data_IF_100839648180
#
_entry.id   IF_100839648180
#
_cell.length_a   1.000
_cell.length_b   1.000
_cell.length_c   1.000
_cell.angle_alpha   90.00
_cell.angle_beta   90.00
_cell.angle_gamma   90.00
#
_symmetry.space_group_name_H-M   'P 1'
#
loop_
_entity.id
_entity.type
_entity.pdbx_description
1 polymer ?
#
# COMPACT_ATOMS: atom_id res chain seq x y z
N UNK A 1 -1.25 8.58 20.04
CA UNK A 1 -0.02 7.95 20.35
C UNK A 1 0.99 8.06 19.07
N UNK A 2 2.15 7.42 19.22
CA UNK A 2 3.41 8.17 18.21
C UNK A 2 4.28 6.41 18.12
N UNK A 3 4.85 6.42 16.99
CA UNK A 3 5.46 5.34 16.75
C UNK A 3 6.21 5.01 17.96
N UNK A 4 7.48 5.90 18.18
CA UNK A 4 8.23 5.55 19.14
C UNK A 4 8.63 5.21 20.53
N UNK A 5 7.23 5.95 20.89
CA UNK A 5 6.43 5.38 22.69
C UNK A 5 6.20 3.93 22.32
N UNK A 6 5.22 3.73 21.10
CA UNK A 6 4.57 2.76 21.25
C UNK A 6 5.16 1.89 21.02
N UNK A 7 6.44 1.43 20.02
CA UNK A 7 7.62 0.64 20.37
C UNK A 7 8.22 0.21 21.00
N UNK A 8 9.00 0.98 21.84
CA UNK A 8 9.85 1.54 23.13
C UNK A 8 8.61 0.60 24.63
N UNK A 9 7.56 1.05 24.41
CA UNK A 9 6.67 0.51 25.28
C UNK A 9 6.43 -1.29 24.77
N UNK A 10 6.47 -1.51 23.76
CA UNK A 10 6.39 -2.80 23.16
C UNK A 10 7.54 -3.82 23.56
N UNK A 11 9.19 -2.78 23.36
CA UNK A 11 9.97 -3.37 23.85
C UNK A 11 10.48 -3.86 25.11
N UNK A 12 9.75 -2.66 25.81
CA UNK A 12 10.47 -3.31 27.69
C UNK A 12 9.07 -4.11 28.37
N UNK A 13 7.70 -4.15 27.89
CA UNK A 13 7.29 -5.52 28.14
C UNK A 13 7.40 -6.80 27.44
N UNK A 14 7.83 -6.89 26.25
CA UNK A 14 7.99 -8.13 24.89
C UNK A 14 9.73 -8.25 25.35
N UNK A 15 10.45 -7.46 25.26
CA UNK A 15 11.92 -7.50 24.90
C UNK A 15 12.25 -7.52 23.41
N UNK A 16 13.06 -8.21 23.11
CA UNK A 16 13.18 -8.39 21.20
C UNK A 16 12.52 -9.21 20.56
N UNK A 17 11.65 -8.65 20.03
CA UNK A 17 10.78 -9.31 18.71
C UNK A 17 11.67 -10.10 17.93
N UNK A 18 11.03 -11.00 17.32
CA UNK A 18 11.90 -11.98 16.36
C UNK A 18 10.54 -11.98 14.95
N UNK A 19 9.29 -11.59 15.32
CA UNK A 19 8.70 -12.14 14.31
C UNK A 19 7.75 -10.93 14.44
N UNK A 20 7.46 -10.29 12.92
CA UNK A 20 6.41 -9.07 12.49
C UNK A 20 5.10 -10.03 11.76
N UNK A 21 4.05 -9.59 11.72
CA UNK A 21 3.02 -10.10 11.24
C UNK A 21 2.41 -8.91 10.92
N UNK A 22 2.07 -8.67 9.45
CA UNK A 22 0.98 -7.29 9.05
C UNK A 22 -0.45 -8.06 8.54
N UNK A 23 -1.05 -8.04 8.86
CA UNK A 23 -2.70 -8.59 8.56
C UNK A 23 -3.76 -7.71 8.43
N UNK A 24 -4.40 -7.98 7.05
CA UNK A 24 -5.31 -6.63 6.87
C UNK A 24 -6.43 -7.38 5.57
N UNK A 25 -7.29 -6.98 5.10
CA UNK A 25 -7.82 -7.53 3.96
C UNK A 25 -7.85 -6.10 2.88
N UNK A 26 -7.91 -6.01 1.63
CA UNK A 26 -8.07 -5.63 0.66
C UNK A 26 -7.06 -3.69 0.79
N UNK A 27 -7.74 -2.72 0.96
CA UNK A 27 -7.31 -1.53 1.09
C UNK A 27 -6.18 -1.44 1.89
N UNK A 28 -6.74 -1.83 3.84
CA UNK A 28 -5.88 -1.79 4.67
C UNK A 28 -4.89 -2.75 4.71
N UNK A 29 -4.67 -4.08 3.79
CA UNK A 29 -3.56 -4.64 3.81
C UNK A 29 -2.37 -3.66 3.20
N UNK A 30 -2.86 -2.97 1.88
CA UNK A 30 -2.28 -2.29 0.76
C UNK A 30 -1.30 -1.45 1.52
N UNK A 31 -2.11 -0.60 2.30
CA UNK A 31 -1.14 -0.23 3.30
C UNK A 31 -0.20 -0.77 4.19
N UNK A 32 -0.17 -1.62 4.53
CA UNK A 32 1.12 -2.22 5.59
C UNK A 32 1.92 -3.07 4.65
N UNK A 33 1.68 -3.03 3.51
CA UNK A 33 2.80 -3.84 2.17
C UNK A 33 4.25 -3.31 2.22
N UNK A 34 4.16 -1.73 2.09
CA UNK A 34 5.17 -1.06 1.86
C UNK A 34 6.44 -0.90 3.32
N UNK A 35 5.68 -1.06 4.51
CA UNK A 35 6.01 -1.17 6.16
C UNK A 35 6.87 -2.79 5.80
N UNK A 36 5.69 -3.60 5.18
CA UNK A 36 6.44 -5.08 5.59
C UNK A 36 7.79 -5.09 4.52
N UNK A 37 7.43 -4.62 3.48
CA UNK A 37 8.75 -4.40 2.86
C UNK A 37 10.22 -4.01 2.74
N UNK A 38 10.28 -2.59 3.87
CA UNK A 38 11.30 -2.11 4.97
C UNK A 38 11.68 -3.09 5.28
N UNK A 39 10.71 -3.76 6.37
CA UNK A 39 11.50 -4.57 7.44
C UNK A 39 11.77 -5.83 6.46
N UNK A 40 11.70 -6.15 5.24
CA UNK A 40 12.18 -7.79 4.75
C UNK A 40 13.62 -7.13 4.33
N UNK A 41 13.66 -5.31 4.00
CA UNK A 41 15.16 -5.68 3.56
C UNK A 41 15.73 -5.12 4.23
N UNK A 42 15.52 -4.17 5.85
CA UNK A 42 16.77 -3.92 6.69
C UNK A 42 17.18 -4.69 7.85
N UNK A 43 15.70 -5.76 8.30
CA UNK A 43 15.45 -6.52 9.20
C UNK A 43 16.80 -7.31 9.24
N UNK A 44 18.00 -7.37 10.25
CA UNK A 44 18.89 -8.55 10.18
C UNK A 44 18.26 -9.85 11.35
N UNK A 45 17.87 -9.14 12.25
CA UNK A 45 17.53 -9.82 13.52
C UNK A 45 16.16 -10.54 14.05
N UNK A 46 15.12 -10.65 13.37
CA UNK A 46 13.86 -10.69 13.26
C UNK A 46 13.47 -10.63 11.50
N UNK A 47 12.00 -11.19 11.48
CA UNK A 47 11.30 -11.46 10.40
C UNK A 47 9.93 -10.78 10.02
N UNK A 48 9.65 -10.53 9.09
CA UNK A 48 8.39 -9.46 8.80
C UNK A 48 7.74 -10.65 7.63
N UNK A 49 6.25 -10.44 7.73
CA UNK A 49 5.49 -11.45 6.33
C UNK A 49 3.84 -10.51 7.02
N UNK A 50 3.45 -10.28 5.65
CA UNK A 50 2.20 -9.99 5.22
C UNK A 50 1.31 -10.65 4.81
N UNK A 51 -0.07 -11.16 5.81
CA UNK A 51 -0.79 -11.48 5.31
C UNK A 51 -2.56 -11.34 4.96
N UNK A 52 -3.58 -11.63 4.32
CA UNK A 52 -4.68 -11.70 4.27
C UNK A 52 -4.95 -12.05 5.93
N UNK A 53 -5.92 -11.21 6.52
CA UNK A 53 -6.35 -11.71 8.10
C UNK A 53 -7.13 -13.20 7.86
N UNK A 54 -7.55 -13.53 7.11
CA UNK A 54 -8.43 -14.92 7.06
C UNK A 54 -7.34 -16.12 6.51
N UNK A 55 -6.68 -15.38 5.67
CA UNK A 55 -5.41 -16.98 5.62
C UNK A 55 -4.18 -16.62 6.61
N UNK A 56 -3.89 -15.76 7.20
CA UNK A 56 -3.22 -15.55 8.81
C UNK A 56 -3.90 -16.46 9.52
N UNK A 57 -5.54 -16.58 9.92
CA UNK A 57 -6.09 -16.96 10.42
C UNK A 57 -5.92 -18.72 10.37
N UNK A 58 -5.88 -19.50 9.02
CA UNK A 58 -6.01 -20.67 8.57
C UNK A 58 -5.00 -21.02 8.10
N UNK A 59 -3.72 -20.59 8.13
CA UNK A 59 -1.98 -21.20 8.51
C UNK A 59 -1.71 -20.98 9.37
N UNK A 60 -2.25 -20.42 10.34
CA UNK A 60 -1.74 -20.11 12.13
C UNK A 60 -0.05 -20.70 11.84
N UNK A 61 0.93 -19.57 11.46
CA UNK A 61 2.36 -19.53 11.34
C UNK A 61 2.60 -20.21 12.95
N UNK A 62 3.70 -20.77 12.50
CA UNK A 62 4.04 -22.00 13.61
C UNK A 62 5.12 -20.54 14.31
N UNK A 63 5.93 -19.87 14.02
CA UNK A 63 6.54 -18.48 14.48
C UNK A 63 5.92 -18.02 15.21
N UNK A 64 4.24 -17.95 15.12
CA UNK A 64 3.52 -16.97 15.94
C UNK A 64 3.61 -17.37 17.55
N UNK A 65 3.89 -16.21 18.50
CA UNK A 65 4.15 -16.29 19.73
C UNK A 65 4.53 -14.83 20.59
N UNK A 66 5.19 -15.63 22.03
CA UNK A 66 5.11 -14.28 22.75
C UNK A 66 6.54 -13.17 22.04
N UNK A 67 7.10 -13.56 21.45
CA UNK A 67 7.85 -12.74 20.58
C UNK A 67 7.88 -12.39 19.06
N UNK A 68 6.63 -12.14 19.17
CA UNK A 68 5.77 -12.00 18.14
C UNK A 68 5.02 -10.44 18.06
N UNK A 69 5.57 -9.36 17.02
CA UNK A 69 4.21 -8.30 17.12
C UNK A 69 3.01 -8.60 16.16
N UNK A 70 2.19 -8.20 16.27
CA UNK A 70 1.17 -8.45 14.82
C UNK A 70 0.39 -6.60 14.75
N UNK A 71 0.63 -6.15 13.90
CA UNK A 71 0.27 -5.01 13.04
C UNK A 71 -0.78 -5.29 12.20
N UNK A 72 -2.48 -5.51 12.92
CA UNK A 72 -3.44 -4.97 12.36
C UNK A 72 -3.97 -3.75 11.79
N UNK A 73 -4.88 -3.99 10.23
CA UNK A 73 -5.63 -3.15 10.17
C UNK A 73 -6.43 -3.02 9.22
N UNK A 74 -7.68 -2.05 9.83
CA UNK A 74 -9.22 -2.17 9.19
C UNK A 74 -10.09 -0.47 9.08
N UNK A 75 -10.06 -0.26 8.39
CA UNK A 75 -10.60 1.07 8.06
C UNK A 75 -11.44 1.02 8.80
N UNK A 76 -12.63 0.40 8.66
CA UNK A 76 -14.13 0.60 8.90
C UNK A 76 -14.10 -0.30 11.21
N UNK A 77 -12.97 -0.65 11.10
CA UNK A 77 -12.39 -1.69 12.41
C UNK A 77 -13.91 -2.64 12.32
N UNK A 78 -14.32 -3.01 11.41
CA UNK A 78 -15.31 -4.24 11.43
C UNK A 78 -15.02 -5.36 10.71
N UNK A 79 -14.04 -5.60 9.91
CA UNK A 79 -13.65 -6.68 9.28
C UNK A 79 -13.47 -7.71 9.90
N UNK A 80 -14.44 -8.58 10.33
CA UNK A 80 -14.67 -9.75 11.34
C UNK A 80 -12.90 -10.51 11.25
N UNK A 81 -12.41 -10.98 9.75
CA UNK A 81 -11.34 -11.63 9.32
C UNK A 81 -9.97 -10.92 10.28
N UNK A 82 -10.17 -9.62 10.64
CA UNK A 82 -9.26 -8.99 10.81
C UNK A 82 -9.21 -8.90 12.52
N UNK A 83 -10.15 -8.89 12.95
CA UNK A 83 -10.54 -9.13 14.43
C UNK A 83 -10.41 -10.37 15.01
N UNK A 84 -10.69 -11.47 14.31
CA UNK A 84 -10.46 -13.12 14.67
C UNK A 84 -8.96 -13.11 14.32
N UNK A 85 -7.91 -12.73 13.52
CA UNK A 85 -6.34 -12.48 13.57
C UNK A 85 -6.09 -12.08 14.53
N UNK A 86 -6.64 -10.86 15.00
CA UNK A 86 -6.35 -9.99 16.13
C UNK A 86 -6.43 -11.35 17.80
N UNK A 87 -7.53 -12.03 17.77
CA UNK A 87 -7.70 -12.94 18.71
C UNK A 87 -6.76 -13.82 18.78
N UNK A 88 -6.55 -14.10 17.87
CA UNK A 88 -5.56 -15.74 17.34
C UNK A 88 -4.40 -15.19 17.83
N UNK A 89 -3.98 -13.77 17.71
CA UNK A 89 -2.41 -13.46 17.91
C UNK A 89 -2.28 -13.59 19.35
N UNK A 90 -3.95 -12.86 20.33
CA UNK A 90 -3.39 -12.16 21.38
C UNK A 90 -3.35 -13.72 22.15
N UNK A 91 -4.26 -14.60 21.69
CA UNK A 91 -4.18 -16.10 22.63
C UNK A 91 -2.87 -17.09 22.95
N UNK A 92 -1.93 -16.87 21.02
CA UNK A 92 -0.59 -17.06 21.17
C UNK A 92 0.17 -16.31 21.80
N UNK A 93 -0.13 -14.92 22.34
CA UNK A 93 1.08 -14.20 23.29
C UNK A 93 1.68 -13.14 22.68
N UNK A 94 1.03 -12.95 21.69
CA UNK A 94 1.66 -12.02 20.97
C UNK A 94 1.16 -10.41 21.15
N UNK A 95 2.06 -9.82 20.99
CA UNK A 95 1.44 -8.76 21.15
C UNK A 95 0.82 -8.21 19.49
N UNK A 96 -0.37 -7.52 20.00
CA UNK A 96 -1.13 -6.76 19.18
C UNK A 96 -1.48 -5.52 19.31
N UNK A 97 -1.25 -4.40 18.18
CA UNK A 97 -1.22 -3.58 17.31
C UNK A 97 -2.02 -3.16 16.41
N UNK A 98 -3.33 -3.07 16.94
CA UNK A 98 -4.82 -2.50 15.78
C UNK A 98 -4.74 -0.91 15.18
N UNK A 99 -4.94 -1.15 13.83
CA UNK A 99 -5.20 0.33 13.65
C UNK A 99 -6.50 0.78 12.67
N UNK A 100 -7.11 1.50 13.24
CA UNK A 100 -8.46 1.82 12.62
C UNK A 100 -9.18 3.46 12.36
N UNK A 101 -9.89 3.68 11.68
CA UNK A 101 -10.34 5.00 11.63
C UNK A 101 -11.70 5.26 12.50
N UNK A 102 -12.71 4.16 12.89
CA UNK A 102 -13.45 4.28 13.89
C UNK A 102 -13.38 3.76 15.19
N UNK A 103 -13.04 4.97 16.07
CA UNK A 103 -13.49 4.71 17.25
C UNK A 103 -14.61 3.76 17.70
N UNK A 104 -14.38 3.11 18.68
CA UNK A 104 -15.77 2.27 19.35
C UNK A 104 -15.99 1.09 18.16
N UNK A 105 -15.17 1.11 17.07
CA UNK A 105 -15.53 -0.61 16.16
C UNK A 105 -15.31 -1.65 17.00
N UNK A 106 -15.56 -3.20 15.95
CA UNK A 106 -15.16 -4.22 16.64
C UNK A 106 -13.64 -4.31 17.06
N UNK A 107 -12.72 -4.03 16.53
CA UNK A 107 -11.32 -3.69 16.16
C UNK A 107 -11.16 -3.49 17.46
N UNK A 108 -11.83 -1.57 18.13
CA UNK A 108 -11.14 -0.68 19.15
C UNK A 108 -12.01 -1.34 20.17
N UNK A 109 -11.72 -2.48 21.02
CA UNK A 109 -12.31 -2.91 22.14
C UNK A 109 -11.68 -3.14 23.33
N UNK A 110 -10.40 -2.90 23.37
CA UNK A 110 -9.52 -2.31 24.51
C UNK A 110 -8.83 -3.75 24.85
N UNK A 111 -8.80 -5.16 24.09
CA UNK A 111 -7.85 -6.35 24.60
C UNK A 111 -6.89 -6.07 24.15
N UNK A 112 -6.51 -4.95 23.31
CA UNK A 112 -4.86 -4.93 22.57
C UNK A 112 -4.88 -3.68 22.32
N UNK A 113 -3.96 -2.74 22.20
CA UNK A 113 -3.41 -1.55 21.94
C UNK A 113 -4.04 -1.17 20.40
N UNK A 114 -4.79 -0.18 20.36
CA UNK A 114 -5.52 0.61 19.38
C UNK A 114 -4.87 1.95 18.98
N UNK A 115 -4.68 1.71 17.67
CA UNK A 115 -4.48 3.37 16.50
C UNK A 115 -5.64 3.86 16.04
N UNK A 116 -5.90 4.37 16.34
CA UNK A 116 -7.34 4.96 15.65
C UNK A 116 -6.60 6.59 15.53
N UNK A 117 -6.69 6.65 14.17
CA UNK A 117 -6.02 7.38 12.85
C UNK A 117 -7.31 8.07 12.41
N UNK A 118 -6.88 9.55 12.29
CA UNK A 118 -7.72 10.45 11.53
C UNK A 118 -7.46 9.85 10.03
N UNK A 119 -8.65 10.44 9.37
CA UNK A 119 -8.78 10.19 7.82
C UNK A 119 -9.78 11.19 6.90
N UNK A 120 -9.34 11.73 6.08
CA UNK A 120 -9.68 12.42 5.18
C UNK A 120 -8.22 13.36 4.48
N UNK A 121 -8.86 14.64 3.59
CA UNK A 121 -8.30 15.92 3.23
C UNK A 121 -7.38 16.67 4.53
N UNK A 122 -6.48 16.69 3.68
CA UNK A 122 -5.09 17.99 4.74
C UNK A 122 -4.88 16.80 5.69
N UNK A 123 -5.03 15.43 5.68
CA UNK A 123 -4.47 14.57 7.30
C UNK A 123 -2.91 14.45 6.77
N UNK A 124 -2.06 14.84 7.92
CA UNK A 124 -0.41 14.12 7.23
C UNK A 124 -0.36 12.77 6.97
N UNK A 125 0.91 12.44 6.10
CA UNK A 125 1.08 11.46 5.70
C UNK A 125 1.56 10.39 6.83
N UNK A 126 2.25 10.80 7.89
CA UNK A 126 2.76 10.55 8.98
C UNK A 126 1.47 9.86 10.08
N UNK A 127 0.26 10.29 9.78
CA UNK A 127 -0.50 10.09 10.72
C UNK A 127 -1.85 9.14 9.85
N UNK A 128 -1.74 8.73 8.24
CA UNK A 128 -2.31 7.68 7.72
C UNK A 128 -1.66 6.77 7.81
N UNK A 129 -2.35 5.35 7.99
CA UNK A 129 -2.14 4.06 7.56
C UNK A 129 -0.79 3.76 7.24
N UNK A 130 -0.76 4.18 5.67
CA UNK A 130 0.82 4.01 5.23
C UNK A 130 1.82 4.33 6.27
N UNK A 131 1.68 5.60 6.39
CA UNK A 131 2.81 6.61 7.36
C UNK A 131 2.90 5.88 8.56
N UNK A 132 2.12 5.38 9.44
CA UNK A 132 1.88 4.99 10.33
C UNK A 132 2.75 3.82 10.42
N UNK A 133 2.43 2.89 9.77
CA UNK A 133 3.08 1.52 9.23
C UNK A 133 4.41 1.84 9.06
N UNK A 134 4.83 2.66 8.27
CA UNK A 134 6.32 3.57 7.34
C UNK A 134 7.07 3.53 9.08
N UNK A 135 6.71 4.31 10.21
CA UNK A 135 7.09 4.69 11.12
C UNK A 135 7.22 4.23 12.25
N UNK A 136 6.12 2.51 12.32
CA UNK A 136 6.38 1.70 13.19
C UNK A 136 7.81 0.66 12.85
N UNK A 137 7.53 0.46 12.01
CA UNK A 137 8.78 -0.39 11.18
C UNK A 137 10.09 0.05 11.01
N UNK A 138 10.28 1.54 11.14
CA UNK A 138 11.28 1.98 11.08
C UNK A 138 11.81 2.15 13.04
N UNK A 139 10.67 2.27 13.49
CA UNK A 139 11.07 2.84 15.08
C UNK A 139 11.49 1.43 15.39
N UNK A 140 11.02 0.50 15.04
CA UNK A 140 11.20 -1.09 15.36
C UNK A 140 13.04 -1.58 15.05
N UNK A 141 12.99 -1.24 13.94
CA UNK A 141 14.09 -1.30 13.35
C UNK A 141 15.11 -0.33 14.21
N UNK A 142 14.93 0.54 14.20
CA UNK A 142 16.20 1.68 15.44
C UNK A 142 16.29 1.21 16.76
N UNK A 143 15.28 0.84 17.22
CA UNK A 143 15.25 0.34 18.81
C UNK A 143 15.43 -1.17 18.79
N UNK A 144 15.67 -2.16 17.83
CA UNK A 144 16.26 -3.47 17.57
C UNK A 144 17.60 -3.17 17.26
N UNK A 145 18.12 -3.05 16.17
CA UNK A 145 18.87 -2.82 15.07
C UNK A 145 20.25 -1.97 15.04
N UNK A 146 19.51 -0.64 15.19
CA UNK A 146 19.72 0.56 14.98
C UNK A 146 19.39 0.96 13.25
N UNK A 147 19.28 2.40 12.98
CA UNK A 147 18.30 2.61 11.75
C UNK A 147 18.87 3.13 11.36
N UNK A 148 19.83 4.03 10.30
CA UNK A 148 20.32 4.71 9.80
C UNK A 148 19.72 5.61 9.60
N UNK A 149 18.86 5.18 8.14
CA UNK A 149 17.54 6.04 8.10
C UNK A 149 16.52 6.74 8.57
N UNK A 150 16.06 6.26 9.73
CA UNK A 150 14.95 6.78 10.39
C UNK A 150 14.85 8.52 10.37
N UNK A 151 15.69 9.03 10.63
CA UNK A 151 15.26 10.52 10.20
C UNK A 151 15.05 10.92 8.77
N UNK A 152 15.55 10.15 8.07
CA UNK A 152 15.07 10.43 6.53
C UNK A 152 13.47 9.92 6.35
N UNK A 153 13.03 8.98 7.32
CA UNK A 153 11.81 8.28 7.22
C UNK A 153 10.84 9.55 7.52
N UNK A 154 10.98 9.98 8.67
CA UNK A 154 10.23 11.43 9.17
C UNK A 154 10.36 12.85 8.01
N UNK A 155 11.41 12.75 7.48
CA UNK A 155 11.66 14.23 6.77
C UNK A 155 11.03 13.80 5.58
N UNK A 156 10.83 12.19 4.89
CA UNK A 156 10.41 11.90 3.93
C UNK A 156 8.80 12.24 4.09
N UNK A 157 8.61 11.52 4.77
CA UNK A 157 6.84 11.64 4.79
C UNK A 157 6.57 13.43 4.95
N UNK A 158 7.22 14.36 5.48
CA UNK A 158 6.87 15.46 5.58
C UNK A 158 7.00 15.95 4.03
N UNK A 159 7.79 15.53 3.11
CA UNK A 159 8.24 16.05 2.01
C UNK A 159 7.20 15.51 1.18
N UNK A 160 6.41 14.30 1.25
CA UNK A 160 5.47 13.65 0.86
C UNK A 160 3.82 14.57 0.76
N UNK A 161 4.03 15.19 2.49
CA UNK A 161 2.60 16.07 2.20
C UNK A 161 3.08 17.35 1.69
N UNK A 162 4.47 17.90 1.42
CA UNK A 162 4.48 19.36 0.64
C UNK A 162 4.38 18.41 -1.12
N UNK A 163 4.56 17.47 -1.49
CA UNK A 163 4.72 17.41 -3.16
C UNK A 163 3.25 16.85 -3.62
N UNK A 164 2.60 16.31 -2.62
CA UNK A 164 1.34 15.77 -3.35
C UNK A 164 -0.30 16.69 -3.27
N UNK A 165 -0.23 18.00 -2.96
CA UNK A 165 -1.32 18.76 -3.30
C UNK A 165 -0.61 19.05 -5.22
N UNK A 166 0.65 19.20 -5.54
CA UNK A 166 1.07 20.28 -6.77
C UNK A 166 0.77 18.98 -7.76
N UNK A 167 0.75 17.63 -7.20
CA UNK A 167 1.48 16.34 -7.77
C UNK A 167 -0.33 16.49 -8.20
N UNK A 168 -1.03 16.09 -7.34
CA UNK A 168 -2.66 15.66 -7.57
C UNK A 168 -3.04 16.65 -8.98
N UNK A 169 -2.93 18.20 -8.97
CA UNK A 169 -2.87 19.13 -9.48
C UNK A 169 -2.58 19.01 -10.96
N UNK A 170 -1.51 18.59 -10.90
CA UNK A 170 -0.35 18.22 -12.20
C UNK A 170 -0.79 16.86 -13.00
N UNK A 171 -1.02 15.83 -11.87
CA UNK A 171 -2.01 14.63 -12.50
C UNK A 171 -3.20 14.57 -13.24
N UNK A 172 -4.07 15.03 -12.40
CA UNK A 172 -5.33 15.38 -13.23
C UNK A 172 -5.49 16.54 -14.25
N UNK A 173 -4.07 17.43 -14.30
CA UNK A 173 -4.48 18.08 -15.52
C UNK A 173 -3.62 17.43 -16.50
N UNK A 174 -2.60 16.97 -16.63
CA UNK A 174 -1.94 16.13 -17.80
C UNK A 174 -2.17 14.42 -18.46
N UNK A 175 -2.62 14.17 -17.02
CA UNK A 175 -3.24 12.40 -17.43
C UNK A 175 -4.80 12.16 -17.37
N UNK A 176 -5.68 13.14 -16.47
CA UNK A 176 -6.61 12.23 -15.95
C UNK A 176 -7.92 12.69 -17.44
N UNK A 177 -7.95 12.98 -17.82
CA UNK A 177 -8.64 13.05 -19.26
C UNK A 177 -8.56 12.21 -20.25
N UNK A 178 -7.00 11.87 -20.44
CA UNK A 178 -6.37 10.56 -21.03
C UNK A 178 -6.91 9.67 -20.73
N UNK A 179 -6.61 9.36 -19.49
CA UNK A 179 -6.97 8.56 -18.58
C UNK A 179 -8.21 7.70 -18.90
N UNK A 180 -9.14 8.54 -18.75
CA UNK A 180 -10.76 8.31 -18.83
C UNK A 180 -10.65 7.94 -20.15
N UNK A 181 -10.43 8.71 -21.58
CA UNK A 181 -10.70 8.14 -22.54
C UNK A 181 -10.36 6.95 -23.01
N UNK A 182 -8.97 6.38 -22.44
CA UNK A 182 -8.33 5.08 -22.53
C UNK A 182 -9.34 4.51 -21.85
N UNK A 183 -9.79 4.19 -20.47
CA UNK A 183 -11.00 3.66 -20.17
C UNK A 183 -12.16 2.95 -20.68
N UNK A 184 -12.53 4.08 -21.59
CA UNK A 184 -13.34 4.17 -22.88
C UNK A 184 -13.22 3.45 -24.05
N UNK A 185 -12.06 3.70 -24.59
CA UNK A 185 -12.02 2.62 -25.44
C UNK A 185 -11.40 1.14 -25.56
N UNK A 186 -10.65 0.83 -23.84
CA UNK A 186 -10.56 -0.71 -23.58
C UNK A 186 -11.43 -0.70 -22.25
N UNK A 187 -12.13 -2.12 -22.19
CA UNK A 187 -12.79 -2.76 -21.41
C UNK A 187 -12.04 -3.77 -20.64
N UNK A 188 -10.75 -3.57 -21.26
CA UNK A 188 -9.50 -4.46 -20.19
C UNK A 188 -8.01 -3.85 -20.44
N UNK A 189 -7.25 -3.46 -19.43
CA UNK A 189 -5.66 -3.51 -19.57
C UNK A 189 -5.10 -4.00 -18.32
N UNK A 190 -3.42 -3.61 -18.73
CA UNK A 190 -2.59 -4.24 -18.08
C UNK A 190 -2.03 -3.04 -17.38
N UNK A 191 -1.63 -3.02 -15.97
CA UNK A 191 -1.12 -1.72 -14.69
C UNK A 191 0.19 -2.49 -14.90
N UNK A 192 1.13 -2.44 -14.83
CA UNK A 192 2.70 -2.42 -14.82
C UNK A 192 3.03 -1.47 -13.20
N UNK A 193 4.15 -2.22 -12.32
CA UNK A 193 5.00 -1.38 -11.63
C UNK A 193 5.49 -2.78 -10.99
N UNK A 194 6.49 -1.95 -9.46
CA UNK A 194 7.51 -3.47 -9.38
C UNK A 194 7.59 -2.52 -7.92
N UNK A 195 8.60 -3.43 -7.38
CA UNK A 195 8.96 -2.96 -6.09
C UNK A 195 7.67 -2.75 -4.61
N UNK A 196 8.06 -2.21 -3.83
CA UNK A 196 7.08 -1.85 -2.75
C UNK A 196 6.19 -0.73 -3.25
N UNK A 197 6.56 -0.75 -4.34
CA UNK A 197 5.22 0.36 -5.14
C UNK A 197 4.03 -0.89 -5.58
N UNK A 198 4.44 -2.00 -6.18
CA UNK A 198 3.64 -2.97 -6.37
C UNK A 198 2.56 -3.14 -5.30
N UNK A 199 2.26 -2.71 -4.53
CA UNK A 199 1.13 -2.56 -3.45
C UNK A 199 0.31 -2.03 -4.25
N UNK A 200 0.40 -1.07 -4.85
CA UNK A 200 0.07 0.34 -5.51
C UNK A 200 -0.46 0.13 -6.84
N UNK A 201 0.40 -0.87 -7.58
CA UNK A 201 -0.12 -1.57 -8.96
C UNK A 201 -1.38 -2.27 -8.69
N UNK A 202 -1.02 -3.09 -7.60
CA UNK A 202 -2.18 -4.45 -6.89
C UNK A 202 -3.63 -3.42 -6.53
N UNK A 203 -3.64 -2.61 -5.67
CA UNK A 203 -4.52 -1.30 -5.35
C UNK A 203 -5.29 -0.51 -6.12
N UNK A 204 -4.41 -0.22 -7.11
CA UNK A 204 -4.99 0.92 -8.60
C UNK A 204 -6.10 0.05 -9.24
N UNK A 205 -5.49 -1.62 -9.66
CA UNK A 205 -6.62 -2.97 -9.96
C UNK A 205 -7.47 -3.07 -9.29
N UNK A 206 -7.48 -3.45 -7.79
CA UNK A 206 -7.94 -4.38 -7.41
C UNK A 206 -9.40 -3.35 -6.47
N UNK A 207 -8.83 -2.48 -5.62
CA UNK A 207 -9.64 -1.28 -5.11
C UNK A 207 -10.02 -0.60 -5.88
N UNK A 208 -9.12 0.66 -7.18
CA UNK A 208 -9.77 1.54 -7.69
C UNK A 208 -10.47 1.42 -8.40
N UNK A 209 -10.00 0.45 -9.41
CA UNK A 209 -10.90 0.36 -10.48
C UNK A 209 -11.93 -0.71 -10.79
N UNK A 210 -11.67 -2.11 -10.02
CA UNK A 210 -12.61 -3.13 -10.19
C UNK A 210 -13.76 -3.04 -8.69
N UNK A 211 -13.27 -2.45 -7.76
CA UNK A 211 -14.27 -2.50 -6.80
C UNK A 211 -14.81 -1.02 -7.13
N UNK A 212 -14.56 -0.25 -7.36
CA UNK A 212 -14.99 1.48 -7.41
C UNK A 212 -15.39 1.18 -8.40
N UNK A 213 -15.10 1.15 -9.71
CA UNK A 213 -15.19 1.42 -10.70
C UNK A 213 -15.87 0.52 -12.09
N UNK A 214 -15.89 -0.56 -11.59
CA UNK A 214 -16.06 -1.86 -12.18
C UNK A 214 -15.56 -2.08 -13.44
N UNK A 215 -14.17 -1.53 -13.51
CA UNK A 215 -13.15 -2.02 -14.68
C UNK A 215 -11.95 -3.36 -14.77
N UNK A 216 -12.76 -3.89 -15.78
CA UNK A 216 -11.23 -4.83 -15.94
C UNK A 216 -10.11 -4.52 -16.27
N UNK A 217 -9.11 -5.18 -16.12
CA UNK A 217 -7.82 -4.93 -15.62
C UNK A 217 -7.24 -6.28 -15.04
N UNK A 218 -5.74 -6.09 -15.29
CA UNK A 218 -4.71 -6.88 -14.85
C UNK A 218 -3.42 -6.25 -14.19
N UNK A 219 -2.99 -6.47 -12.98
CA UNK A 219 -1.65 -6.26 -13.00
C UNK A 219 -0.78 -7.19 -12.73
N UNK A 220 0.12 -6.62 -13.23
CA UNK A 220 1.59 -7.15 -13.71
C UNK A 220 3.02 -6.92 -12.80
N UNK A 221 3.39 -7.70 -11.97
CA UNK A 221 4.81 -7.45 -11.72
C UNK A 221 5.51 -7.11 -12.67
N UNK A 222 6.45 -6.07 -13.05
CA UNK A 222 7.46 -5.41 -14.19
C UNK A 222 8.55 -6.59 -14.06
N UNK A 223 9.10 -6.89 -13.07
CA UNK A 223 9.94 -8.15 -12.77
C UNK A 223 9.50 -9.29 -13.85
N UNK A 224 8.39 -9.97 -13.44
CA UNK A 224 7.75 -11.28 -13.96
C UNK A 224 7.31 -11.03 -15.58
N UNK A 225 7.02 -9.35 -16.41
CA UNK A 225 6.88 -9.14 -17.23
C UNK A 225 6.92 -9.88 -18.26
N UNK A 226 8.65 -10.56 -18.29
CA UNK A 226 8.91 -11.21 -19.43
C UNK A 226 8.87 -12.76 -18.96
N UNK A 227 8.53 -13.00 -18.30
CA UNK A 227 7.93 -14.43 -17.76
C UNK A 227 6.97 -15.42 -18.22
N UNK A 228 6.18 -14.85 -19.25
CA UNK A 228 5.08 -15.02 -19.71
C UNK A 228 3.90 -13.38 -20.30
N UNK A 229 4.01 -12.58 -19.54
CA UNK A 229 2.79 -11.53 -19.49
C UNK A 229 2.90 -10.71 -20.90
N UNK A 230 4.53 -10.66 -21.38
CA UNK A 230 4.60 -9.84 -22.54
C UNK A 230 4.44 -10.80 -23.59
N UNK A 231 4.04 -11.82 -23.77
CA UNK A 231 3.35 -12.99 -25.13
C UNK A 231 1.97 -12.13 -25.55
N UNK A 232 1.48 -11.72 -24.53
CA UNK A 232 0.00 -10.70 -24.66
C UNK A 232 0.08 -9.56 -25.22
N UNK A 233 1.67 -9.13 -25.11
CA UNK A 233 1.69 -7.48 -25.97
C UNK A 233 1.53 -7.64 -27.70
N UNK A 234 0.62 -6.66 -28.10
CA UNK A 234 -0.04 -6.85 -29.36
C UNK A 234 -0.44 -5.47 -29.64
N UNK A 235 -0.35 -4.86 -31.01
CA UNK A 235 -0.84 -3.56 -31.14
C UNK A 235 -2.26 -3.05 -30.85
N UNK A 236 -2.82 -2.35 -30.16
CA UNK A 236 -4.33 -1.82 -29.54
C UNK A 236 -4.09 -2.11 -27.95
N UNK A 237 -3.16 -2.95 -27.73
CA UNK A 237 -3.28 -3.23 -25.96
C UNK A 237 -2.71 -2.25 -25.10
N UNK A 238 -3.80 -1.67 -24.31
CA UNK A 238 -3.54 -0.81 -23.27
C UNK A 238 -2.21 -1.08 -22.20
N UNK A 239 -1.73 -1.02 -21.59
CA UNK A 239 -0.58 -0.79 -20.80
C UNK A 239 -0.73 0.85 -20.30
N UNK A 240 -1.15 0.95 -18.34
CA UNK A 240 -0.76 1.73 -17.62
C UNK A 240 0.16 1.40 -17.15
N UNK A 241 1.69 2.24 -17.42
CA UNK A 241 2.83 1.93 -16.46
C UNK A 241 3.18 3.03 -15.46
N UNK A 242 3.61 2.19 -14.11
CA UNK A 242 3.86 3.21 -13.20
C UNK A 242 5.21 3.12 -13.06
N UNK A 243 5.84 4.08 -13.48
CA UNK A 243 7.77 4.50 -12.75
C UNK A 243 7.43 4.69 -11.82
N UNK A 244 8.36 3.69 -10.87
CA UNK A 244 8.91 4.20 -9.43
C UNK A 244 10.04 5.29 -9.45
N UNK A 245 10.58 6.09 -8.81
CA UNK A 245 12.05 6.84 -8.42
C UNK A 245 12.93 5.64 -7.40
N UNK A 246 12.36 4.66 -6.86
CA UNK A 246 12.92 3.85 -6.24
C UNK A 246 14.07 2.55 -7.28
N UNK A 247 14.76 1.71 -6.21
CA UNK A 247 15.98 0.81 -6.84
C UNK A 247 15.02 -0.26 -7.47
N UNK A 248 14.11 -0.67 -7.80
CA UNK A 248 13.27 -1.55 -8.71
C UNK A 248 12.97 -0.62 -10.28
N UNK A 249 12.82 0.72 -10.59
CA UNK A 249 12.58 1.40 -11.47
C UNK A 249 13.51 1.04 -13.04
N UNK A 250 14.47 -0.02 -12.79
CA UNK A 250 15.34 -0.60 -14.22
C UNK A 250 14.34 -1.43 -14.44
N UNK A 251 13.71 -2.15 -13.73
CA UNK A 251 12.74 -3.12 -14.19
C UNK A 251 11.53 -2.85 -14.92
N UNK A 252 10.93 -1.76 -14.54
CA UNK A 252 10.16 -0.82 -15.00
C UNK A 252 10.06 -0.22 -16.55
N UNK A 253 11.70 0.40 -16.19
CA UNK A 253 12.29 0.92 -17.16
C UNK A 253 12.15 -0.05 -18.61
N UNK A 254 12.69 -1.39 -18.49
CA UNK A 254 12.51 -2.34 -19.42
C UNK A 254 11.41 -2.70 -19.85
N UNK A 255 10.58 -3.23 -19.05
CA UNK A 255 9.27 -3.51 -19.27
C UNK A 255 8.51 -2.33 -20.27
N UNK A 256 8.51 -0.60 -20.10
CA UNK A 256 8.24 -0.07 -20.72
C UNK A 256 8.88 0.49 -22.19
N UNK A 257 10.66 0.05 -22.53
CA UNK A 257 11.07 0.03 -23.84
C UNK A 257 10.98 -1.15 -24.56
N UNK A 258 10.61 -2.74 -24.25
CA UNK A 258 9.79 -3.41 -24.95
C UNK A 258 8.74 -2.96 -25.21
N UNK A 259 7.48 -2.60 -24.45
CA UNK A 259 5.92 -2.22 -25.02
C UNK A 259 6.15 -0.88 -25.91
N UNK A 260 7.17 0.21 -25.98
CA UNK A 260 7.32 1.40 -26.39
C UNK A 260 7.98 0.63 -28.46
N UNK A 261 7.92 -0.68 -28.18
CA UNK A 261 8.60 -1.33 -29.79
C UNK A 261 7.15 -2.20 -30.52
N UNK A 262 6.17 -2.68 -29.33
CA UNK A 262 5.24 -3.42 -29.93
C UNK A 262 3.67 -3.01 -29.26
N UNK A 263 3.46 -1.94 -28.88
CA UNK A 263 2.12 -1.87 -28.70
C UNK A 263 2.26 -0.10 -28.65
N UNK A 264 1.40 0.68 -29.36
CA UNK A 264 0.95 2.07 -30.18
C UNK A 264 -0.10 2.54 -28.78
N UNK A 265 -0.33 1.92 -27.37
CA UNK A 265 -1.19 2.42 -26.53
C UNK A 265 -0.77 1.86 -25.20
N UNK A 266 0.53 2.92 -24.49
CA UNK A 266 1.01 2.88 -23.48
C UNK A 266 0.33 4.54 -22.91
N UNK A 267 0.14 4.61 -21.79
CA UNK A 267 0.27 5.50 -20.81
C UNK A 267 1.38 5.31 -19.45
N UNK A 268 2.30 6.57 -19.03
CA UNK A 268 3.37 6.76 -18.26
C UNK A 268 2.52 7.26 -17.17
N UNK A 269 2.87 6.91 -15.70
CA UNK A 269 3.06 7.73 -14.87
C UNK A 269 4.30 7.86 -14.03
N UNK A 270 5.05 9.09 -14.48
CA UNK A 270 6.55 8.71 -14.10
C UNK A 270 6.76 9.41 -12.70
N UNK A 271 6.89 8.79 -11.34
CA UNK A 271 6.98 9.58 -10.02
C UNK A 271 8.16 11.08 -9.70
N UNK A 272 9.47 10.12 -10.77
CA UNK A 272 10.17 11.50 -11.04
C UNK A 272 9.41 13.02 -11.75
N UNK A 273 8.65 12.76 -12.46
CA UNK A 273 8.45 14.13 -13.24
C UNK A 273 7.51 14.68 -11.87
N UNK A 274 7.06 14.22 -11.30
CA UNK A 274 6.01 15.20 -9.96
C UNK A 274 6.82 15.13 -8.64
N UNK A 275 7.93 14.98 -8.60
CA UNK A 275 9.09 15.16 -7.57
C UNK A 275 9.25 14.14 -6.57
N UNK A 276 9.13 13.32 -6.77
CA UNK A 276 8.92 12.32 -5.57
C UNK A 276 11.00 11.84 -5.76
N UNK A 277 11.39 12.32 -7.02
CA UNK A 277 13.15 12.22 -6.54
C UNK A 277 13.56 12.98 -5.71
N UNK A 278 12.79 14.25 -5.22
CA UNK A 278 13.50 14.76 -3.71
C UNK A 278 13.91 14.39 -2.56
N UNK A 279 12.51 12.99 -2.24
CA UNK A 279 12.52 12.10 -1.29
C UNK A 279 13.89 11.57 -0.82
N UNK A 280 14.45 11.91 0.24
CA UNK A 280 15.57 11.04 1.01
C UNK A 280 15.77 9.58 0.14
N UNK A 281 17.11 9.10 -0.40
CA UNK A 281 17.23 8.13 -0.95
C UNK A 281 17.17 6.72 -0.51
N UNK A 282 17.62 6.82 0.39
CA UNK A 282 17.49 5.48 1.62
C UNK A 282 16.13 5.30 2.10
N UNK A 283 14.99 5.89 2.03
CA UNK A 283 13.83 5.72 2.43
C UNK A 283 12.35 5.59 1.23
N UNK A 284 12.80 6.45 -0.18
CA UNK A 284 12.29 6.62 -1.25
C UNK A 284 10.86 5.71 -1.84
N UNK A 285 11.86 4.27 -1.72
CA UNK A 285 11.03 3.19 -2.69
C UNK A 285 9.56 3.05 -1.59
N UNK A 286 9.88 3.08 -0.35
CA UNK A 286 8.57 2.58 0.76
C UNK A 286 8.13 3.56 0.75
N UNK A 287 8.36 4.95 0.55
CA UNK A 287 7.09 6.16 0.32
C UNK A 287 6.64 6.52 -0.81
N UNK A 288 7.40 5.82 -1.97
CA UNK A 288 6.84 6.35 -3.52
C UNK A 288 5.36 5.59 -2.97
N UNK A 289 5.11 4.90 -2.52
CA UNK A 289 3.44 4.04 -2.73
C UNK A 289 2.40 5.13 -2.03
N UNK A 290 2.79 5.90 -1.25
CA UNK A 290 1.82 7.19 -1.12
C UNK A 290 1.90 8.44 -2.07
N UNK A 291 2.59 8.72 -3.07
CA UNK A 291 2.22 9.14 -4.06
C UNK A 291 1.40 8.96 -4.95
N UNK A 292 1.35 7.66 -5.13
CA UNK A 292 1.09 6.20 -6.20
C UNK A 292 -0.54 5.84 -6.30
N UNK A 293 -0.63 6.15 -4.54
CA UNK A 293 -2.15 5.91 -4.17
C UNK A 293 -2.69 7.36 -4.52
N UNK A 294 -2.16 8.35 -4.22
CA UNK A 294 -2.57 9.79 -4.27
C UNK A 294 -3.15 10.03 -5.63
N UNK A 295 -2.31 9.60 -6.50
CA UNK A 295 -2.37 9.73 -8.20
C UNK A 295 -3.38 8.98 -8.31
N UNK A 296 -3.61 7.44 -8.08
CA UNK A 296 -4.35 6.35 -8.28
C UNK A 296 -6.21 6.90 -7.91
N UNK A 297 -6.77 8.17 -7.12
CA UNK A 297 -7.23 9.00 -6.12
C UNK A 297 -7.76 9.56 -7.78
N UNK A 298 -7.17 10.45 -8.14
CA UNK A 298 -7.21 11.30 -9.26
C UNK A 298 -7.58 10.62 -10.64
N UNK A 299 -7.13 9.93 -10.86
CA UNK A 299 -7.09 9.04 -12.19
C UNK A 299 -8.40 8.24 -11.96
N UNK A 300 -8.74 8.06 -11.18
CA UNK A 300 -10.19 7.35 -10.57
C UNK A 300 -11.44 8.03 -10.63
N UNK A 301 -11.12 9.39 -9.76
CA UNK A 301 -11.87 10.67 -10.28
C UNK A 301 -12.35 11.03 -11.21
N UNK A 302 -11.10 11.50 -12.22
CA UNK A 302 -11.57 11.87 -13.60
C UNK A 302 -12.47 10.82 -14.49
N UNK A 303 -12.25 9.28 -14.18
CA UNK A 303 -12.72 8.47 -15.43
C UNK A 303 -14.44 8.07 -14.77
N UNK A 304 -14.30 8.10 -13.12
CA UNK A 304 -15.70 8.26 -12.61
C UNK A 304 -16.70 9.35 -13.14
N UNK A 305 -15.99 10.49 -13.38
CA UNK A 305 -16.45 11.84 -13.92
C UNK A 305 -17.23 11.41 -15.13
N UNK A 306 -16.48 10.87 -15.87
CA UNK A 306 -16.82 10.75 -17.70
C UNK A 306 -18.02 9.38 -17.60
N UNK A 307 -17.89 8.65 -16.89
CA UNK A 307 -18.64 7.67 -17.04
C UNK A 307 -19.77 7.84 -16.25
N UNK A 308 -19.75 8.99 -15.01
CA UNK A 308 -21.01 9.18 -14.23
C UNK A 308 -21.42 8.25 -13.48
N UNK A 309 -20.16 7.56 -12.91
CA UNK A 309 -19.73 6.60 -12.00
C UNK A 309 -19.27 6.71 -10.59
N UNK A 310 -19.91 7.27 -9.68
CA UNK A 310 -19.47 7.59 -8.00
C UNK A 310 -18.52 6.40 -7.46
N UNK A 311 -17.29 6.47 -6.83
CA UNK A 311 -16.43 5.79 -6.24
C UNK A 311 -17.22 4.89 -5.05
N UNK A 312 -18.29 5.50 -4.47
CA UNK A 312 -19.17 4.93 -3.14
C UNK A 312 -20.28 3.51 -3.84
N UNK A 313 -20.62 3.67 -5.17
CA UNK A 313 -21.65 2.85 -5.37
C UNK A 313 -20.93 1.26 -5.81
N UNK A 314 -21.51 -0.17 -5.13
CA UNK A 314 -20.90 -1.12 -4.94
C UNK A 314 -22.43 -1.70 -5.15
N UNK A 315 -22.27 -3.09 -6.05
CA UNK A 315 -22.99 -4.11 -6.91
C UNK A 315 -23.47 -5.21 -5.44
N UNK A 316 -22.22 -5.55 -4.52
CA UNK A 316 -22.24 -7.07 -3.90
C UNK A 316 -22.04 -6.60 -2.32
N UNK A 317 -20.83 -5.80 -2.51
CA UNK A 317 -19.62 -4.80 -1.13
C UNK A 317 -20.79 -4.13 0.14
N UNK A 318 -21.42 -4.82 0.65
CA UNK A 318 -22.00 -3.98 1.96
C UNK A 318 -23.24 -4.03 1.83
N UNK A 319 -23.70 -4.99 0.04
CA UNK A 319 -25.16 -5.21 0.05
C UNK A 319 -25.93 -6.27 0.02
N UNK A 320 -25.11 -7.41 -0.67
CA UNK A 320 -25.12 -8.74 0.05
C UNK A 320 -24.78 -9.71 0.90
N UNK A 321 -25.15 -10.51 1.24
CA UNK A 321 -24.18 -11.26 2.71
C UNK A 321 -23.55 -12.47 2.09
N UNK A 322 -22.10 -12.34 1.95
CA UNK A 322 -21.84 -13.56 1.41
C UNK A 322 -20.00 -14.01 2.79
#
# INVERSE_FOLDING_TARGET
MNAHDLIQEIIERKGKIENVFWIACGGSMIDLIPANELLKREATTFTSTVYTAREFCLMAPKSLGEKSLVIACSHSGNTQEVVDGCEMALAAGAEVVAMTDCEGSKIDNGKWTTWVYPWGEGVPQAEVPQGIGALIAAELLDQQEGYEALADMYAGLKQMDALLPAAREKVNAELGDRFAELCQQHEFFYILGSGPNFSQTYAMAICSLMEMQWQHCCYIHSGEYFHGPFEATEPGVFYFVQLGAGECRPMEERALAFLNTHTDTIMVLDALEYGVGDVPASVRSFLEPIFFYAMSCELRAARGKVFDHSPEIRRYMGVEQY
#
